data_IF_768576376954
#
_entry.id   IF_768576376954
#
_cell.length_a   1.000
_cell.length_b   1.000
_cell.length_c   1.000
_cell.angle_alpha   90.00
_cell.angle_beta   90.00
_cell.angle_gamma   90.00
#
_symmetry.space_group_name_H-M   'P 1'
#
loop_
_entity.id
_entity.type
_entity.pdbx_description
1 polymer ?
#
# COMPACT_ATOMS: atom_id res chain seq x y z
N UNK A 1 10.12 6.54 -2.23
CA UNK A 1 10.19 6.34 -0.95
C UNK A 1 11.03 5.37 -0.20
N UNK A 2 11.67 6.16 0.88
CA UNK A 2 12.92 5.08 1.99
C UNK A 2 11.53 4.03 2.81
N UNK A 3 12.13 2.48 2.49
CA UNK A 3 10.99 1.98 3.54
C UNK A 3 11.07 3.11 4.98
N UNK A 4 11.71 3.35 5.77
CA UNK A 4 11.42 3.95 6.58
C UNK A 4 10.82 5.32 7.05
N UNK A 5 10.34 5.98 6.29
CA UNK A 5 9.52 6.77 5.60
C UNK A 5 7.63 6.21 5.68
N UNK A 6 8.07 5.19 4.78
CA UNK A 6 6.66 4.61 4.55
C UNK A 6 6.30 4.24 5.84
N UNK A 7 6.74 3.30 6.75
CA UNK A 7 6.68 2.81 8.16
C UNK A 7 6.32 3.76 8.93
N UNK A 8 7.11 5.12 9.40
CA UNK A 8 7.15 6.41 9.96
C UNK A 8 5.01 6.91 9.73
N UNK A 9 5.32 6.77 8.44
CA UNK A 9 4.18 7.09 7.79
C UNK A 9 3.01 6.45 8.00
N UNK A 10 2.79 5.20 7.95
CA UNK A 10 1.81 4.62 8.45
C UNK A 10 1.69 4.00 10.21
N UNK A 11 2.97 4.14 11.07
CA UNK A 11 2.45 4.05 12.00
C UNK A 11 1.85 5.53 12.70
N UNK A 12 2.47 6.30 12.66
CA UNK A 12 1.43 7.85 12.40
C UNK A 12 0.10 7.84 12.16
N UNK A 13 -0.41 7.26 11.01
CA UNK A 13 -1.53 7.63 10.82
C UNK A 13 -2.00 6.05 11.73
N UNK A 14 -1.74 5.40 12.16
CA UNK A 14 -2.49 4.15 13.05
C UNK A 14 -2.67 4.78 14.34
N UNK A 15 -1.69 5.22 14.59
CA UNK A 15 -1.28 6.35 16.51
C UNK A 15 -2.22 7.57 16.32
N UNK A 16 -2.73 8.58 15.27
CA UNK A 16 -3.53 9.25 15.67
C UNK A 16 -5.01 9.54 14.78
N UNK A 17 -5.06 8.41 14.38
CA UNK A 17 -6.41 8.70 12.60
C UNK A 17 -6.81 7.09 12.84
N UNK A 18 -6.08 6.23 13.57
CA UNK A 18 -7.04 5.04 14.04
C UNK A 18 -6.73 4.28 15.07
N UNK A 19 -6.85 2.86 14.82
CA UNK A 19 -7.12 2.39 16.14
C UNK A 19 -5.85 1.17 16.88
N UNK A 20 -4.52 2.75 16.55
CA UNK A 20 -3.03 1.89 17.03
C UNK A 20 -2.55 0.89 16.62
N UNK A 21 -3.24 0.39 15.30
CA UNK A 21 -2.51 -0.68 15.11
C UNK A 21 -2.43 -0.67 13.72
N UNK A 22 -0.96 -1.18 12.94
CA UNK A 22 -0.42 -0.94 11.95
C UNK A 22 -1.53 -2.02 10.88
N UNK A 23 -2.03 -1.08 10.00
CA UNK A 23 -2.77 -1.90 8.87
C UNK A 23 -2.57 -1.93 7.33
N UNK A 24 -3.12 -2.41 6.57
CA UNK A 24 -3.14 -2.20 5.25
C UNK A 24 -4.00 -1.21 4.59
N UNK A 25 -5.10 0.37 4.57
CA UNK A 25 -5.36 0.83 5.17
C UNK A 25 -4.09 2.14 5.25
N UNK A 26 -3.63 2.12 6.37
CA UNK A 26 -2.55 3.72 7.18
C UNK A 26 -1.69 3.46 6.29
N UNK A 27 -1.10 1.80 5.26
CA UNK A 27 0.15 1.84 4.43
C UNK A 27 0.26 2.01 3.21
N UNK A 28 -1.35 2.27 2.62
CA UNK A 28 -1.35 1.97 0.77
C UNK A 28 -0.74 2.94 0.72
N UNK A 29 -1.69 4.19 0.59
CA UNK A 29 -1.27 5.63 0.35
C UNK A 29 0.13 5.74 0.18
N UNK A 30 1.01 5.36 1.19
CA UNK A 30 2.54 5.62 1.73
C UNK A 30 3.07 4.89 0.55
N UNK A 31 3.04 3.46 0.22
CA UNK A 31 3.29 1.79 -0.59
C UNK A 31 3.13 2.66 -1.85
N UNK A 32 1.47 2.93 -2.05
CA UNK A 32 1.46 3.61 -3.68
C UNK A 32 2.78 4.43 -4.31
N UNK A 33 2.83 5.93 -3.18
CA UNK A 33 3.61 6.78 -3.33
C UNK A 33 4.96 6.12 -3.45
N UNK A 34 5.23 5.29 -2.63
CA UNK A 34 7.14 4.75 -2.73
C UNK A 34 7.17 3.52 -4.14
N UNK A 35 6.44 3.25 -4.73
CA UNK A 35 6.57 1.95 -5.96
C UNK A 35 6.40 3.21 -7.03
N UNK A 36 5.29 3.71 -6.75
CA UNK A 36 4.86 4.39 -8.55
C UNK A 36 5.85 5.68 -8.24
N UNK A 37 6.38 5.79 -9.68
CA UNK A 37 7.60 7.21 -9.81
C UNK A 37 6.91 7.68 -11.41
N UNK A 38 6.86 6.56 -12.27
CA UNK A 38 6.41 7.68 -13.17
C UNK A 38 4.63 6.77 -13.18
N UNK A 39 4.19 7.72 -12.98
CA UNK A 39 2.54 7.63 -12.87
C UNK A 39 1.59 6.48 -14.28
N UNK A 40 3.15 6.43 -15.49
CA UNK A 40 2.12 5.38 -16.71
C UNK A 40 2.68 3.96 -16.53
N UNK A 41 4.35 4.17 -16.04
CA UNK A 41 4.75 2.90 -16.24
C UNK A 41 4.33 2.33 -15.14
N UNK A 42 5.07 2.83 -13.97
CA UNK A 42 4.85 2.17 -12.71
C UNK A 42 3.65 1.51 -12.19
N UNK A 43 2.89 1.98 -12.39
CA UNK A 43 1.51 2.56 -11.99
C UNK A 43 0.54 0.92 -12.95
N UNK A 44 0.95 0.48 -14.16
CA UNK A 44 0.62 -0.42 -15.16
C UNK A 44 1.41 -1.75 -14.37
N UNK A 45 2.44 -1.31 -14.17
CA UNK A 45 3.47 -3.28 -13.17
C UNK A 45 2.62 -3.22 -12.34
N UNK A 46 2.71 -2.00 -11.16
CA UNK A 46 1.71 -2.39 -10.04
C UNK A 46 0.58 -3.45 -10.16
N UNK A 47 -0.64 -2.66 -10.95
CA UNK A 47 -1.79 -3.12 -11.01
C UNK A 47 -1.88 -5.09 -11.29
N UNK A 48 -0.63 -5.53 -12.41
CA UNK A 48 -0.63 -6.32 -12.89
C UNK A 48 -0.21 -7.45 -11.94
N UNK A 49 0.74 -6.75 -11.06
CA UNK A 49 1.08 -7.40 -9.73
C UNK A 49 -0.09 -7.63 -8.69
N UNK A 50 -0.70 -6.93 -8.22
CA UNK A 50 -2.09 -7.08 -7.72
C UNK A 50 -2.82 -8.05 -8.06
N UNK A 51 -2.88 -8.02 -9.04
CA UNK A 51 -3.97 -8.82 -10.19
C UNK A 51 -3.58 -10.58 -10.23
N UNK A 52 -2.27 -10.43 -10.86
CA UNK A 52 -1.61 -11.91 -10.61
C UNK A 52 -1.37 -12.19 -9.68
N UNK A 53 -0.69 -11.82 -8.81
CA UNK A 53 0.24 -12.42 -7.30
C UNK A 53 -0.60 -12.10 -6.07
N UNK A 54 -1.15 -10.64 -5.92
CA UNK A 54 -1.36 -10.46 -4.67
C UNK A 54 -2.25 -10.96 -4.20
N UNK A 55 -3.56 -11.23 -5.50
CA UNK A 55 -5.13 -11.37 -5.45
C UNK A 55 -5.20 -13.13 -4.93
N UNK A 56 -4.22 -13.60 -5.32
CA UNK A 56 -4.25 -15.33 -5.07
C UNK A 56 -3.60 -15.65 -3.33
N UNK A 57 -3.13 -14.60 -2.73
CA UNK A 57 -2.49 -14.64 -1.54
C UNK A 57 -4.58 -14.04 -0.27
N UNK A 58 -4.46 -15.08 0.00
CA UNK A 58 -5.96 -14.43 0.93
C UNK A 58 -5.73 -13.78 2.54
N UNK A 59 -4.51 -14.10 2.83
CA UNK A 59 -3.78 -13.46 3.91
C UNK A 59 -3.79 -12.12 3.85
N UNK A 60 -3.61 -12.03 2.93
CA UNK A 60 -3.06 -10.24 1.89
C UNK A 60 -4.30 -10.01 1.49
N UNK A 61 -5.27 -10.25 1.08
CA UNK A 61 -6.82 -9.48 0.62
C UNK A 61 -7.15 -8.24 1.42
N UNK A 62 -6.67 -8.10 2.38
CA UNK A 62 -6.40 -6.56 2.81
C UNK A 62 -5.72 -5.21 2.31
N UNK A 63 -4.53 -5.85 2.37
CA UNK A 63 -3.33 -4.99 1.30
C UNK A 63 -3.74 -4.82 -0.17
N UNK A 64 -4.22 -5.97 -1.02
CA UNK A 64 -4.64 -6.08 -2.35
C UNK A 64 -5.78 -4.94 -2.28
N UNK A 65 -7.00 -4.77 -1.55
CA UNK A 65 -7.70 -3.91 -1.24
C UNK A 65 -7.14 -2.64 -1.63
N UNK A 66 -6.97 -2.12 -0.15
CA UNK A 66 -6.25 -1.14 -0.07
C UNK A 66 -5.50 -0.55 -0.81
N UNK A 67 -4.29 -1.18 -1.36
CA UNK A 67 -3.44 -0.71 -2.67
C UNK A 67 -4.42 -0.70 -3.56
N UNK A 68 -5.40 -1.42 -4.39
CA UNK A 68 -6.08 -1.11 -5.47
C UNK A 68 -7.16 0.40 -5.20
N UNK A 69 -7.35 0.83 -3.90
CA UNK A 69 -8.19 1.74 -3.70
C UNK A 69 -7.29 3.37 -3.43
N UNK A 70 -5.71 2.79 -4.09
CA UNK A 70 -4.90 4.00 -3.89
C UNK A 70 -4.09 4.20 -4.90
N UNK A 71 -4.41 3.31 -5.70
CA UNK A 71 -4.20 3.23 -7.50
C UNK A 71 -4.62 4.72 -8.29
#
# INVERSE_FOLDING_TARGET
AEAIATMVGGLSQAAWFDSGKLGAEGLAASLVGAIVKDPVQDKVVLEEYLETVLKKRPDYAGYYAALNAAL
#
